data_IF_285268564089
#
_entry.id   IF_285268564089
#
_cell.length_a   1.000
_cell.length_b   1.000
_cell.length_c   1.000
_cell.angle_alpha   90.00
_cell.angle_beta   90.00
_cell.angle_gamma   90.00
#
_symmetry.space_group_name_H-M   'P 1'
#
loop_
_entity.id
_entity.type
_entity.pdbx_description
1 polymer ?
#
# COMPACT_ATOMS: atom_id res chain seq x y z
N UNK A 1 -22.93 -26.34 -33.34
CA UNK A 1 -22.08 -27.81 -32.41
C UNK A 1 -22.60 -27.66 -31.09
N UNK A 2 -23.36 -28.52 -30.82
CA UNK A 2 -23.82 -28.79 -29.05
C UNK A 2 -22.51 -28.49 -28.54
N UNK A 3 -22.52 -27.58 -27.19
CA UNK A 3 -21.01 -27.16 -26.53
C UNK A 3 -21.04 -28.98 -25.35
N UNK A 4 -20.24 -29.37 -25.21
CA UNK A 4 -19.92 -30.41 -24.03
C UNK A 4 -20.45 -30.16 -23.05
N UNK A 5 -21.01 -31.16 -22.74
CA UNK A 5 -21.96 -30.89 -21.36
C UNK A 5 -20.36 -31.02 -20.05
N UNK A 6 -20.91 -29.76 -19.13
CA UNK A 6 -20.46 -29.45 -18.12
C UNK A 6 -20.20 -30.57 -17.12
N UNK A 7 -19.00 -31.03 -16.42
CA UNK A 7 -19.00 -32.21 -15.36
C UNK A 7 -19.28 -31.86 -14.23
N UNK A 8 -20.45 -32.71 -13.96
CA UNK A 8 -20.90 -32.56 -12.73
C UNK A 8 -20.21 -32.10 -11.36
N UNK A 9 -20.66 -31.39 -10.77
CA UNK A 9 -20.17 -31.27 -9.12
C UNK A 9 -19.77 -32.37 -8.57
N UNK A 10 -20.76 -33.22 -8.39
CA UNK A 10 -21.14 -34.48 -7.81
C UNK A 10 -19.75 -35.73 -8.76
N UNK A 11 -19.56 -35.53 -9.74
CA UNK A 11 -18.40 -36.01 -10.69
C UNK A 11 -17.28 -35.64 -10.13
N UNK A 12 -16.96 -34.04 -9.82
CA UNK A 12 -15.86 -33.49 -9.40
C UNK A 12 -15.65 -33.71 -8.13
N UNK A 13 -16.39 -33.63 -7.07
CA UNK A 13 -16.53 -34.15 -5.85
C UNK A 13 -16.21 -36.07 -5.20
N UNK A 14 -16.43 -36.13 -6.47
CA UNK A 14 -16.03 -38.03 -6.29
C UNK A 14 -14.23 -38.22 -6.78
N UNK A 15 -14.35 -37.12 -7.98
CA UNK A 15 -12.69 -37.35 -8.07
C UNK A 15 -11.86 -36.88 -7.19
N UNK A 16 -12.58 -35.67 -6.24
CA UNK A 16 -11.68 -35.31 -5.52
C UNK A 16 -11.34 -36.40 -4.53
N UNK A 17 -12.51 -36.38 -3.35
CA UNK A 17 -12.25 -37.91 -3.16
C UNK A 17 -11.64 -39.25 -3.24
N UNK A 18 -11.43 -39.42 -4.37
CA UNK A 18 -10.93 -40.90 -4.99
C UNK A 18 -9.58 -40.57 -5.09
N UNK A 19 -9.04 -39.37 -5.56
CA UNK A 19 -7.51 -38.73 -4.87
C UNK A 19 -7.07 -38.09 -4.00
N UNK A 20 -7.84 -38.32 -3.07
CA UNK A 20 -7.41 -37.18 -1.43
C UNK A 20 -7.22 -35.95 -1.88
N UNK A 21 -7.67 -35.19 -3.11
CA UNK A 21 -7.61 -34.32 -3.34
C UNK A 21 -8.29 -32.74 -2.63
N UNK A 22 -7.95 -31.94 -2.74
CA UNK A 22 -9.12 -31.07 -1.39
C UNK A 22 -9.62 -29.95 -3.04
N UNK A 23 -8.85 -30.00 -4.46
CA UNK A 23 -9.50 -28.92 -5.17
C UNK A 23 -9.13 -30.00 -7.17
N UNK A 24 -9.67 -29.94 -7.75
CA UNK A 24 -9.91 -30.30 -8.81
C UNK A 24 -9.88 -29.56 -9.92
N UNK A 25 -8.99 -29.04 -11.12
CA UNK A 25 -8.84 -28.33 -12.20
C UNK A 25 -8.70 -29.47 -13.34
N UNK A 26 -10.27 -29.09 -14.09
CA UNK A 26 -10.36 -29.85 -15.88
C UNK A 26 -9.95 -28.93 -16.88
N UNK A 27 -9.17 -29.06 -17.45
CA UNK A 27 -8.73 -28.39 -18.82
C UNK A 27 -9.27 -29.57 -19.30
N UNK A 28 -10.13 -28.90 -20.91
CA UNK A 28 -10.66 -29.88 -21.59
C UNK A 28 -10.52 -28.99 -23.46
N UNK A 29 -9.84 -29.43 -23.87
CA UNK A 29 -9.50 -29.24 -25.67
C UNK A 29 -10.61 -29.59 -26.39
N UNK A 30 -11.37 -28.73 -26.98
CA UNK A 30 -12.42 -29.39 -28.41
C UNK A 30 -11.73 -29.91 -29.68
N UNK A 31 -12.24 -30.90 -29.73
CA UNK A 31 -11.16 -31.65 -30.70
C UNK A 31 -12.44 -31.14 -32.32
N UNK A 32 -11.71 -30.55 -33.16
CA UNK A 32 -12.23 -30.53 -34.72
C UNK A 32 -11.95 -28.75 -34.76
N UNK A 33 -12.83 -28.76 -36.10
CA UNK A 33 -12.87 -27.05 -36.73
C UNK A 33 -13.43 -25.85 -35.44
N UNK A 34 -12.72 -24.86 -35.21
CA UNK A 34 -12.95 -24.43 -34.23
C UNK A 34 -12.69 -24.55 -32.74
N UNK A 35 -11.69 -25.31 -32.51
CA UNK A 35 -10.65 -24.90 -31.07
C UNK A 35 -10.90 -23.80 -30.52
N UNK A 36 -11.88 -24.74 -29.30
CA UNK A 36 -12.32 -23.75 -27.75
C UNK A 36 -11.49 -24.62 -26.85
N UNK A 37 -10.50 -23.85 -26.25
CA UNK A 37 -10.14 -24.68 -24.89
C UNK A 37 -10.91 -23.82 -23.53
N UNK A 38 -11.48 -25.24 -22.43
CA UNK A 38 -12.26 -24.47 -21.15
C UNK A 38 -11.83 -25.34 -20.25
N UNK A 39 -11.73 -24.16 -19.42
CA UNK A 39 -11.31 -24.66 -17.83
C UNK A 39 -12.29 -24.35 -17.03
N UNK A 40 -12.97 -25.71 -16.26
CA UNK A 40 -13.66 -25.68 -15.02
C UNK A 40 -12.87 -26.18 -13.40
N UNK A 41 -13.02 -25.38 -12.75
CA UNK A 41 -12.49 -25.95 -11.35
C UNK A 41 -13.70 -26.02 -10.22
N UNK A 42 -13.28 -26.65 -9.47
CA UNK A 42 -14.38 -27.41 -8.68
C UNK A 42 -13.49 -27.62 -7.44
N UNK A 43 -14.47 -27.44 -6.47
CA UNK A 43 -13.43 -28.11 -4.71
C UNK A 43 -14.58 -29.20 -4.17
N UNK A 44 -13.47 -29.87 -3.07
CA UNK A 44 -14.40 -31.31 -2.27
C UNK A 44 -15.85 -30.89 -1.63
N UNK A 45 -15.72 -29.51 -0.90
CA UNK A 45 -16.98 -28.51 -0.32
C UNK A 45 -17.14 -27.38 -1.25
N UNK A 46 -17.87 -26.34 -0.11
CA UNK A 46 -18.00 -25.17 0.06
C UNK A 46 -16.99 -24.40 -0.18
N UNK A 47 -15.74 -24.25 0.54
CA UNK A 47 -14.80 -23.77 1.20
C UNK A 47 -14.10 -23.67 0.15
N UNK A 48 -13.75 -24.91 -0.10
CA UNK A 48 -12.80 -25.34 -1.44
C UNK A 48 -13.28 -24.90 -2.75
N UNK A 49 -15.02 -24.78 -3.11
CA UNK A 49 -15.07 -24.09 -3.89
C UNK A 49 -15.46 -22.63 -4.15
N UNK A 50 -15.28 -21.86 -3.13
CA UNK A 50 -14.82 -20.61 -3.09
C UNK A 50 -13.32 -20.27 -3.42
N UNK A 51 -12.11 -21.07 -3.01
CA UNK A 51 -11.09 -21.09 -3.45
C UNK A 51 -10.94 -21.51 -4.75
N UNK A 52 -11.52 -23.03 -5.69
CA UNK A 52 -11.46 -23.05 -6.67
C UNK A 52 -12.47 -22.03 -7.67
N UNK A 53 -13.24 -21.29 -7.63
CA UNK A 53 -13.96 -20.38 -8.34
C UNK A 53 -12.67 -19.15 -8.51
N UNK A 54 -12.30 -18.79 -7.89
CA UNK A 54 -10.94 -17.59 -7.75
C UNK A 54 -9.42 -18.25 -8.76
N UNK A 55 -9.43 -19.13 -8.51
CA UNK A 55 -8.00 -19.71 -9.16
C UNK A 55 -9.31 -19.70 -10.56
N UNK A 56 -10.33 -20.71 -10.73
CA UNK A 56 -10.96 -20.44 -12.01
C UNK A 56 -11.30 -19.04 -13.06
N UNK A 57 -11.33 -18.02 -12.06
CA UNK A 57 -11.57 -16.78 -12.67
C UNK A 57 -10.29 -16.37 -13.40
N UNK A 58 -9.13 -16.52 -12.12
CA UNK A 58 -7.78 -16.03 -12.85
C UNK A 58 -7.29 -16.41 -13.81
N UNK A 59 -7.59 -18.17 -14.36
CA UNK A 59 -7.49 -18.77 -15.40
C UNK A 59 -8.16 -18.10 -16.56
N UNK A 60 -9.36 -18.15 -16.21
CA UNK A 60 -10.29 -17.74 -17.40
C UNK A 60 -10.05 -16.22 -17.96
N UNK A 61 -9.34 -15.52 -16.96
CA UNK A 61 -8.76 -14.09 -17.22
C UNK A 61 -7.74 -14.05 -18.59
N UNK A 62 -7.01 -15.42 -18.34
CA UNK A 62 -5.75 -15.38 -19.15
C UNK A 62 -5.66 -16.26 -20.31
N UNK A 63 -7.64 -16.52 -20.68
CA UNK A 63 -7.81 -17.50 -21.91
C UNK A 63 -9.20 -16.82 -23.00
N UNK A 64 -8.66 -16.34 -23.57
CA UNK A 64 -9.23 -15.32 -24.73
C UNK A 64 -10.92 -16.05 -25.44
N UNK A 65 -12.22 -15.22 -25.54
CA UNK A 65 -12.61 -15.24 -26.58
C UNK A 65 -13.93 -14.19 -26.40
N UNK A 66 -14.88 -13.99 -27.04
CA UNK A 66 -15.14 -12.61 -27.69
C UNK A 66 -16.06 -12.26 -26.37
N UNK A 67 -16.48 -10.37 -27.13
CA UNK A 67 -17.56 -9.43 -26.05
C UNK A 67 -18.72 -9.60 -26.05
N UNK A 68 -19.32 -10.34 -27.39
CA UNK A 68 -20.99 -10.02 -27.47
C UNK A 68 -21.71 -10.67 -26.03
N UNK A 69 -21.19 -11.66 -25.16
CA UNK A 69 -21.65 -12.22 -24.20
C UNK A 69 -21.86 -11.37 -22.85
N UNK A 70 -20.80 -10.58 -22.64
CA UNK A 70 -20.74 -9.64 -21.48
C UNK A 70 -21.71 -8.77 -21.56
N UNK A 71 -22.48 -7.88 -22.70
CA UNK A 71 -23.07 -7.02 -22.38
C UNK A 71 -24.64 -7.81 -22.10
N UNK A 72 -25.01 -9.38 -22.28
CA UNK A 72 -26.00 -9.41 -21.75
C UNK A 72 -25.99 -9.57 -19.90
N UNK A 73 -25.14 -10.39 -19.79
CA UNK A 73 -24.65 -10.29 -18.39
C UNK A 73 -24.68 -9.30 -17.40
N UNK A 74 -24.35 -8.20 -17.92
CA UNK A 74 -24.34 -6.83 -17.18
C UNK A 74 -26.18 -6.54 -16.89
N UNK A 75 -26.82 -6.60 -17.91
CA UNK A 75 -28.35 -6.22 -17.91
C UNK A 75 -28.70 -7.82 -16.77
N UNK A 76 -28.21 -8.63 -16.66
CA UNK A 76 -29.06 -9.56 -15.86
C UNK A 76 -28.90 -9.22 -14.05
N UNK A 77 -27.05 -8.73 -13.99
CA UNK A 77 -26.67 -8.54 -12.62
C UNK A 77 -27.49 -7.94 -11.89
N UNK A 78 -28.44 -6.68 -12.68
CA UNK A 78 -28.30 -5.45 -11.89
C UNK A 78 -29.85 -6.31 -11.90
N UNK A 79 -31.23 -7.06 -12.64
CA UNK A 79 -31.81 -8.04 -12.11
C UNK A 79 -31.40 -8.36 -10.63
N UNK A 80 -30.19 -8.94 -10.70
CA UNK A 80 -30.28 -10.00 -9.70
C UNK A 80 -29.71 -9.02 -8.00
N UNK A 81 -29.23 -8.23 -7.98
CA UNK A 81 -28.54 -7.42 -7.39
C UNK A 81 -29.84 -6.61 -6.05
N UNK A 82 -31.14 -6.74 -6.91
CA UNK A 82 -32.13 -5.97 -6.27
C UNK A 82 -32.63 -7.63 -5.44
N UNK A 83 -32.51 -8.04 -5.50
CA UNK A 83 -33.18 -9.22 -4.63
C UNK A 83 -32.54 -9.73 -3.64
N UNK A 84 -31.36 -9.57 -2.73
CA UNK A 84 -30.42 -9.65 -1.71
C UNK A 84 -30.33 -8.90 -0.55
N UNK A 85 -31.95 -8.85 -0.28
CA UNK A 85 -32.36 -7.88 1.12
C UNK A 85 -32.23 -8.51 2.01
N UNK A 86 -31.72 -9.91 2.47
CA UNK A 86 -32.12 -10.67 3.47
C UNK A 86 -30.82 -11.30 4.49
N UNK A 87 -30.28 -10.90 5.43
CA UNK A 87 -29.66 -12.00 6.87
C UNK A 87 -29.18 -13.06 6.50
N UNK A 88 -27.62 -12.06 7.13
CA UNK A 88 -27.57 -12.08 8.57
C UNK A 88 -26.65 -13.72 9.19
N UNK A 89 -25.54 -13.51 9.39
CA UNK A 89 -25.07 -14.02 10.52
C UNK A 89 -24.92 -15.18 11.37
N UNK A 90 -23.77 -16.04 11.42
CA UNK A 90 -23.02 -17.15 12.54
C UNK A 90 -22.05 -17.44 11.81
N UNK A 91 -21.01 -17.83 12.66
CA UNK A 91 -20.52 -17.62 13.59
C UNK A 91 -19.20 -18.25 14.07
N UNK A 92 -18.20 -18.11 13.97
CA UNK A 92 -16.83 -18.60 14.34
C UNK A 92 -15.25 -17.86 14.92
N UNK A 93 -14.75 -17.75 15.40
CA UNK A 93 -13.73 -16.66 15.72
C UNK A 93 -13.09 -16.89 14.60
N UNK A 94 -12.34 -15.13 14.11
CA UNK A 94 -12.37 -15.30 12.71
C UNK A 94 -10.74 -14.94 12.83
N UNK A 95 -9.87 -15.22 13.89
CA UNK A 95 -8.20 -15.26 13.41
C UNK A 95 -7.45 -16.34 13.14
N UNK A 96 -7.81 -17.78 13.45
CA UNK A 96 -7.65 -18.60 12.86
C UNK A 96 -7.85 -19.58 11.80
N UNK A 97 -8.72 -18.38 10.57
CA UNK A 97 -9.37 -18.86 9.58
C UNK A 97 -8.29 -17.68 8.49
N UNK A 98 -7.62 -16.52 9.27
CA UNK A 98 -6.79 -15.60 8.32
C UNK A 98 -5.34 -16.69 7.83
N UNK A 99 -5.19 -17.01 9.06
CA UNK A 99 -3.60 -17.70 9.00
C UNK A 99 -3.80 -18.91 8.32
N UNK A 100 -4.15 -19.59 8.23
CA UNK A 100 -4.30 -20.88 7.21
C UNK A 100 -4.40 -20.47 5.55
N UNK A 101 -5.00 -19.86 5.18
CA UNK A 101 -5.33 -19.37 4.12
C UNK A 101 -4.19 -18.16 3.57
N UNK A 102 -3.41 -17.34 4.56
CA UNK A 102 -2.36 -17.03 3.99
C UNK A 102 -1.15 -17.60 4.00
N UNK A 103 -0.92 -18.92 4.30
CA UNK A 103 0.06 -20.13 4.33
C UNK A 103 0.13 -20.64 3.37
N UNK A 104 -1.35 -21.20 2.90
CA UNK A 104 -1.74 -21.99 1.03
C UNK A 104 -1.44 -20.70 0.49
N UNK A 105 -1.75 -19.84 0.13
CA UNK A 105 -1.71 -18.38 -0.56
C UNK A 105 -0.33 -18.43 -0.74
N UNK A 106 0.63 -18.54 -0.41
CA UNK A 106 1.96 -18.32 0.04
C UNK A 106 2.73 -19.03 -0.72
N UNK A 107 2.56 -20.49 -0.36
CA UNK A 107 3.34 -21.52 -1.04
C UNK A 107 3.03 -21.84 -2.33
N UNK A 108 2.08 -21.03 -2.96
CA UNK A 108 1.28 -21.33 -4.24
C UNK A 108 2.64 -20.42 -5.07
N UNK A 109 2.76 -19.00 -4.42
CA UNK A 109 2.82 -17.78 -5.41
C UNK A 109 4.90 -18.10 -5.52
N UNK A 110 5.76 -19.36 -5.30
CA UNK A 110 6.66 -19.68 -5.07
C UNK A 110 7.25 -20.48 -6.53
N UNK A 111 6.19 -21.22 -6.71
CA UNK A 111 6.53 -21.78 -7.84
C UNK A 111 6.51 -21.49 -9.85
N UNK A 112 6.72 -20.28 -9.61
CA UNK A 112 6.90 -19.46 -10.61
C UNK A 112 6.18 -17.87 -10.94
N UNK A 113 6.61 -16.73 -9.97
CA UNK A 113 5.95 -15.76 -9.92
C UNK A 113 7.08 -14.74 -10.58
N UNK A 114 6.33 -13.63 -10.74
CA UNK A 114 7.65 -12.48 -11.17
C UNK A 114 8.29 -12.23 -9.98
N UNK A 115 9.99 -12.50 -10.53
CA UNK A 115 11.29 -11.99 -9.37
C UNK A 115 11.28 -10.69 -10.18
N UNK A 116 10.89 -9.98 -9.42
CA UNK A 116 11.57 -8.97 -9.43
C UNK A 116 12.64 -8.05 -9.02
N UNK A 117 13.62 -8.79 -8.32
CA UNK A 117 15.35 -8.73 -7.77
C UNK A 117 15.44 -9.53 -9.04
N UNK A 118 15.55 -10.47 -10.15
CA UNK A 118 16.25 -10.83 -11.20
C UNK A 118 15.81 -10.02 -12.28
N UNK A 119 14.34 -9.36 -12.40
CA UNK A 119 14.12 -8.16 -13.40
C UNK A 119 15.16 -7.14 -13.38
N UNK A 120 14.94 -6.91 -12.32
CA UNK A 120 15.89 -5.45 -12.08
C UNK A 120 17.40 -5.39 -12.42
N UNK A 121 17.94 -6.93 -11.60
CA UNK A 121 19.48 -7.07 -12.33
C UNK A 121 19.44 -7.37 -13.66
N UNK A 122 18.27 -7.97 -14.37
CA UNK A 122 18.67 -8.07 -15.69
C UNK A 122 18.66 -6.55 -16.65
N UNK A 123 17.67 -5.78 -15.79
CA UNK A 123 17.33 -4.42 -16.39
C UNK A 123 18.79 -3.29 -16.30
N UNK A 124 19.20 -3.60 -15.17
CA UNK A 124 20.20 -2.42 -15.13
C UNK A 124 21.76 -2.99 -15.51
N UNK A 125 21.63 -4.71 -15.74
CA UNK A 125 22.58 -5.25 -17.31
C UNK A 125 22.61 -4.67 -18.07
N UNK A 126 20.96 -4.42 -19.07
CA UNK A 126 20.72 -3.49 -20.22
C UNK A 126 21.22 -2.46 -20.53
N UNK A 127 20.65 -1.65 -19.01
CA UNK A 127 20.79 -0.46 -19.18
C UNK A 127 22.33 0.19 -18.95
N UNK A 128 23.31 -0.81 -18.18
CA UNK A 128 24.74 -0.32 -18.32
C UNK A 128 24.94 -0.51 -19.39
N UNK A 129 24.94 -1.58 -20.64
CA UNK A 129 25.09 -1.97 -21.95
C UNK A 129 24.57 -1.18 -22.88
N UNK A 130 23.45 -0.86 -22.49
CA UNK A 130 23.20 0.39 -23.85
C UNK A 130 23.67 1.93 -23.35
N UNK A 131 23.65 2.13 -22.17
CA UNK A 131 23.59 3.68 -21.88
C UNK A 131 25.37 4.01 -21.59
N UNK A 132 25.60 3.10 -20.95
CA UNK A 132 26.28 2.98 -19.96
C UNK A 132 27.19 3.59 -18.29
N UNK A 133 27.67 3.51 -18.08
CA UNK A 133 28.27 3.73 -16.84
C UNK A 133 27.73 4.88 -15.74
N UNK A 134 27.72 4.70 -14.39
CA UNK A 134 27.61 6.26 -14.07
C UNK A 134 26.25 6.92 -13.47
N UNK A 135 25.99 7.26 -12.36
CA UNK A 135 24.75 7.08 -12.12
C UNK A 135 23.61 7.87 -12.70
N UNK A 136 23.79 9.31 -13.75
CA UNK A 136 22.92 9.49 -14.48
C UNK A 136 21.67 10.29 -14.04
N UNK A 137 21.57 10.46 -13.03
CA UNK A 137 20.25 10.77 -12.52
C UNK A 137 19.44 11.66 -12.95
N UNK A 138 20.22 13.01 -13.09
CA UNK A 138 19.99 14.21 -14.15
C UNK A 138 18.99 13.94 -15.62
N UNK A 139 19.65 12.64 -16.35
CA UNK A 139 19.23 12.42 -17.42
C UNK A 139 18.10 11.35 -17.18
N UNK A 140 17.94 10.61 -16.42
CA UNK A 140 17.10 9.64 -15.91
C UNK A 140 15.36 10.53 -15.34
N UNK A 141 15.86 11.60 -14.96
CA UNK A 141 14.48 12.43 -13.71
C UNK A 141 14.30 13.19 -15.21
N UNK A 142 14.86 13.52 -16.94
CA UNK A 142 14.62 14.39 -17.34
C UNK A 142 13.69 13.36 -18.27
N UNK A 143 14.16 11.93 -18.38
CA UNK A 143 12.90 11.47 -19.27
C UNK A 143 11.83 10.64 -18.41
N UNK A 144 11.68 10.75 -17.05
CA UNK A 144 10.51 10.53 -16.27
C UNK A 144 9.52 11.76 -16.48
N UNK A 145 10.14 12.97 -16.70
CA UNK A 145 9.09 14.49 -16.85
C UNK A 145 9.08 14.30 -18.72
N UNK A 146 9.16 13.34 -19.54
CA UNK A 146 8.68 13.42 -20.62
C UNK A 146 7.31 12.11 -20.83
N UNK A 147 7.79 11.11 -20.81
CA UNK A 147 7.05 10.08 -19.90
C UNK A 147 5.73 10.36 -19.52
N UNK A 148 6.04 11.51 -18.33
CA UNK A 148 4.41 12.06 -17.15
C UNK A 148 3.74 12.78 -18.41
N UNK A 149 4.08 13.63 -19.27
CA UNK A 149 3.59 14.02 -20.35
C UNK A 149 2.93 13.65 -21.57
N UNK A 150 3.72 12.23 -21.58
CA UNK A 150 3.00 10.97 -22.47
C UNK A 150 1.86 10.53 -21.72
N UNK A 151 1.75 10.33 -20.21
CA UNK A 151 0.30 9.96 -19.70
C UNK A 151 -0.38 10.87 -19.76
N UNK A 152 -0.23 12.03 -19.55
CA UNK A 152 -1.40 13.27 -19.06
C UNK A 152 -1.81 13.55 -20.94
N UNK A 153 -1.07 13.03 -21.71
CA UNK A 153 -1.75 13.07 -23.22
C UNK A 153 -2.73 11.56 -23.29
N UNK A 154 -2.60 10.34 -22.90
CA UNK A 154 -2.43 9.47 -23.13
C UNK A 154 -3.03 8.27 -21.86
N UNK A 155 -3.34 8.73 -20.71
CA UNK A 155 -3.17 8.17 -19.51
C UNK A 155 -4.41 7.00 -19.44
N UNK A 156 -5.01 6.36 -20.20
CA UNK A 156 -5.51 5.12 -20.33
C UNK A 156 -4.44 3.81 -20.76
N UNK A 157 -3.37 4.36 -21.64
CA UNK A 157 -2.08 3.75 -22.29
C UNK A 157 -1.54 2.98 -20.98
N UNK A 158 -1.36 1.78 -20.79
CA UNK A 158 -0.47 0.81 -20.07
C UNK A 158 0.83 0.87 -19.86
N UNK A 159 1.31 1.01 -21.20
CA UNK A 159 3.10 1.58 -21.77
C UNK A 159 3.66 2.70 -21.22
N UNK A 160 2.72 3.89 -21.40
CA UNK A 160 3.51 4.90 -20.99
C UNK A 160 3.38 4.95 -18.93
N UNK A 161 2.30 4.54 -18.19
CA UNK A 161 2.93 4.42 -16.91
C UNK A 161 3.88 3.11 -16.86
N UNK A 162 4.12 2.33 -17.53
CA UNK A 162 5.34 0.93 -17.51
C UNK A 162 6.52 1.52 -17.67
N UNK A 163 6.77 2.77 -18.77
CA UNK A 163 7.95 3.32 -19.20
C UNK A 163 8.36 4.41 -17.20
N UNK A 164 7.30 5.32 -17.18
CA UNK A 164 7.63 5.61 -15.69
C UNK A 164 8.46 4.54 -14.66
N UNK A 165 7.74 3.04 -14.54
CA UNK A 165 7.87 2.34 -13.56
C UNK A 165 9.88 1.81 -13.99
N UNK A 166 9.91 1.44 -15.31
CA UNK A 166 10.86 1.20 -15.66
C UNK A 166 12.06 2.09 -15.28
N UNK A 167 11.94 3.78 -15.40
CA UNK A 167 12.96 4.73 -15.12
C UNK A 167 13.02 4.56 -14.12
N UNK A 168 11.89 4.82 -13.11
CA UNK A 168 12.27 4.94 -11.51
C UNK A 168 13.12 4.09 -11.18
N UNK A 169 12.61 2.87 -11.71
CA UNK A 169 13.95 1.58 -10.97
C UNK A 169 15.02 1.83 -11.80
N UNK A 170 15.38 2.30 -12.66
CA UNK A 170 16.57 2.68 -14.08
C UNK A 170 17.37 3.58 -12.51
N UNK A 171 17.15 4.73 -11.69
CA UNK A 171 17.16 5.79 -11.45
C UNK A 171 17.52 5.43 -10.12
N UNK A 172 16.63 4.52 -9.40
CA UNK A 172 17.06 4.07 -8.10
C UNK A 172 17.96 3.11 -8.05
N UNK A 173 18.35 1.96 -8.90
CA UNK A 173 19.58 1.42 -8.89
C UNK A 173 21.20 1.82 -9.56
N UNK A 174 20.69 3.35 -10.11
CA UNK A 174 21.93 4.25 -10.76
C UNK A 174 22.07 5.37 -9.66
N UNK A 175 21.50 5.06 -8.61
CA UNK A 175 21.54 5.84 -7.25
C UNK A 175 22.56 5.28 -6.62
N UNK A 176 23.07 3.78 -6.82
CA UNK A 176 23.56 3.08 -5.86
C UNK A 176 22.89 2.22 -5.51
N UNK A 177 21.60 2.29 -5.67
CA UNK A 177 20.93 1.17 -4.29
C UNK A 177 21.02 -0.56 -4.93
N UNK A 178 20.92 -1.03 -4.50
CA UNK A 178 21.02 -2.84 -5.08
C UNK A 178 19.72 -3.04 -5.06
N UNK A 179 19.22 -3.87 -6.56
CA UNK A 179 18.08 -4.39 -6.40
C UNK A 179 16.77 -5.23 -5.64
N UNK A 180 18.01 -5.72 -4.24
CA UNK A 180 17.41 -6.39 -3.47
C UNK A 180 16.42 -5.36 -2.54
N UNK A 181 17.51 -4.31 -2.14
CA UNK A 181 17.38 -3.41 -1.03
C UNK A 181 15.98 -2.01 -1.56
N UNK A 182 15.73 -2.47 -2.92
CA UNK A 182 14.94 -1.99 -3.76
C UNK A 182 13.47 -2.04 -3.99
N UNK A 183 13.63 -3.50 -3.51
CA UNK A 183 12.46 -3.93 -3.07
C UNK A 183 12.13 -4.44 -2.07
N UNK A 184 13.37 -4.12 -0.98
CA UNK A 184 13.27 -4.44 0.22
C UNK A 184 12.35 -2.67 0.78
N UNK A 185 12.91 -1.43 0.14
CA UNK A 185 12.19 -0.12 0.35
C UNK A 185 10.82 -0.11 -0.39
N UNK A 186 10.40 -0.81 -1.16
CA UNK A 186 9.15 -0.52 -2.01
C UNK A 186 7.83 -1.56 -0.94
N UNK A 187 8.12 -2.25 -0.70
CA UNK A 187 7.47 -3.22 0.59
C UNK A 187 7.62 -2.71 1.74
N UNK A 188 8.54 -2.23 2.15
CA UNK A 188 8.61 -1.07 3.70
C UNK A 188 7.88 0.04 3.33
N UNK A 189 8.21 0.96 2.44
CA UNK A 189 7.28 2.28 2.14
C UNK A 189 5.63 1.68 1.69
N UNK A 190 4.95 0.99 1.33
CA UNK A 190 3.88 0.44 1.57
C UNK A 190 3.43 0.29 1.94
N UNK A 191 3.72 -0.54 3.17
CA UNK A 191 3.11 -0.38 4.32
C UNK A 191 3.25 0.60 5.50
N UNK A 192 4.34 1.25 5.45
CA UNK A 192 3.93 2.68 5.91
C UNK A 192 3.08 3.33 5.38
N UNK A 193 2.98 3.10 4.18
CA UNK A 193 2.20 3.95 3.66
C UNK A 193 0.51 3.28 3.90
N UNK A 194 0.08 2.06 3.83
CA UNK A 194 -1.12 1.41 4.47
C UNK A 194 -1.70 1.75 5.39
N UNK A 195 -0.40 2.07 6.91
CA UNK A 195 -0.64 2.53 8.08
C UNK A 195 -0.82 3.60 8.35
N UNK A 196 -1.14 4.71 7.63
CA UNK A 196 -1.35 6.11 7.44
C UNK A 196 -3.10 6.16 7.72
N UNK A 197 -3.21 7.22 8.27
CA UNK A 197 -4.18 7.76 7.97
C UNK A 197 -4.51 8.62 6.89
N UNK A 198 -5.72 8.55 6.13
CA UNK A 198 -6.30 9.17 5.14
C UNK A 198 -7.89 9.56 5.43
N UNK A 199 -7.96 10.85 4.13
CA UNK A 199 -8.97 11.39 4.83
C UNK A 199 -10.44 10.45 3.74
N UNK A 200 -11.32 10.37 3.95
CA UNK A 200 -12.20 10.00 2.67
C UNK A 200 -12.12 10.62 1.44
N UNK A 201 -11.79 10.13 0.34
CA UNK A 201 -11.74 9.80 -0.60
C UNK A 201 -12.85 10.65 -1.79
N UNK A 202 -14.07 10.03 -0.96
CA UNK A 202 -15.04 10.86 -1.48
C UNK A 202 -15.23 12.33 -1.36
N UNK A 203 -14.77 12.67 -0.36
CA UNK A 203 -14.42 14.31 -0.22
C UNK A 203 -13.70 15.08 -0.38
N UNK A 204 -12.79 14.14 -1.48
CA UNK A 204 -11.50 15.10 -1.73
C UNK A 204 -11.97 15.46 -3.63
N UNK A 205 -11.12 16.04 -3.72
CA UNK A 205 -11.24 16.73 -5.44
C UNK A 205 -10.58 15.57 -5.94
N UNK A 206 -11.13 14.92 -7.18
CA UNK A 206 -10.90 14.12 -8.22
C UNK A 206 -9.55 14.16 -9.03
N UNK A 207 -9.56 15.78 -9.46
CA UNK A 207 -8.51 15.92 -10.10
C UNK A 207 -6.89 16.18 -8.72
N UNK A 208 -7.30 15.93 -7.72
CA UNK A 208 -5.67 16.28 -6.67
C UNK A 208 -5.08 15.28 -5.87
N UNK A 209 -4.21 15.15 -5.98
CA UNK A 209 -3.75 14.14 -5.04
C UNK A 209 -3.83 14.28 -3.85
N UNK A 210 -4.70 13.04 -3.32
CA UNK A 210 -5.20 12.48 -1.87
C UNK A 210 -4.11 12.60 -1.43
N UNK A 211 -3.79 13.49 -0.14
CA UNK A 211 -2.35 13.58 0.84
C UNK A 211 -2.87 12.89 2.35
N UNK A 212 -2.50 11.75 2.74
CA UNK A 212 -2.79 11.27 4.02
C UNK A 212 -2.33 12.32 5.01
N UNK A 213 -3.10 12.29 5.99
CA UNK A 213 -3.55 13.42 7.12
C UNK A 213 -2.30 12.87 7.89
N UNK A 214 -1.31 14.30 7.82
CA UNK A 214 -0.36 14.77 8.14
C UNK A 214 -0.49 15.37 9.51
N UNK A 215 -0.03 14.91 10.62
CA UNK A 215 0.45 15.36 11.80
C UNK A 215 0.66 17.35 11.49
N UNK A 216 0.47 18.03 12.08
CA UNK A 216 1.23 19.26 12.08
C UNK A 216 2.65 19.39 12.46
N UNK A 217 3.02 18.66 12.87
CA UNK A 217 4.61 18.40 12.97
C UNK A 217 5.33 17.46 12.07
N UNK A 218 4.63 16.85 11.40
CA UNK A 218 4.96 16.03 9.85
C UNK A 218 5.33 16.81 8.91
N UNK A 219 5.28 18.05 8.80
CA UNK A 219 5.70 19.45 7.67
C UNK A 219 6.70 19.68 8.85
N UNK A 220 7.91 19.73 8.34
CA UNK A 220 8.77 20.46 8.76
C UNK A 220 8.64 21.27 7.68
N UNK A 221 8.11 22.67 7.60
CA UNK A 221 7.84 24.23 7.33
C UNK A 221 9.11 24.25 8.28
N UNK A 222 11.01 24.25 7.43
CA UNK A 222 11.51 24.75 8.08
C UNK A 222 11.74 26.63 8.56
N UNK A 223 10.67 27.66 7.94
CA UNK A 223 10.44 28.83 8.00
C UNK A 223 9.77 29.20 8.61
N UNK A 224 8.29 28.69 8.40
CA UNK A 224 7.16 29.29 9.24
C UNK A 224 6.99 29.19 10.39
N UNK A 225 7.20 30.20 11.87
CA UNK A 225 6.90 30.04 13.02
C UNK A 225 4.82 29.75 12.71
N UNK A 226 5.48 29.13 14.44
CA UNK A 226 3.39 28.87 14.69
C UNK A 226 3.02 29.96 15.76
N UNK A 227 3.47 31.30 15.67
CA UNK A 227 3.12 31.84 16.17
C UNK A 227 1.83 32.29 16.76
N UNK A 228 0.78 31.44 16.07
CA UNK A 228 -0.76 31.28 16.44
C UNK A 228 -0.61 29.32 17.21
N UNK A 229 0.15 29.43 17.50
CA UNK A 229 -0.72 28.58 19.05
C UNK A 229 -0.32 28.82 19.92
N UNK A 230 -1.30 28.54 21.28
CA UNK A 230 -0.90 29.23 22.31
C UNK A 230 -0.24 27.81 23.19
N UNK A 231 0.63 28.33 23.96
CA UNK A 231 1.79 28.13 24.48
C UNK A 231 1.08 27.87 26.29
N UNK A 232 0.75 26.42 26.47
CA UNK A 232 0.46 26.73 27.88
C UNK A 232 1.40 27.01 29.06
N UNK A 233 0.62 27.72 30.37
CA UNK A 233 1.53 28.05 31.35
C UNK A 233 2.62 26.88 31.87
N UNK A 234 2.36 25.87 31.85
CA UNK A 234 2.69 25.11 32.58
C UNK A 234 3.56 24.42 31.77
N UNK A 235 3.42 24.45 30.00
CA UNK A 235 4.82 23.86 29.21
C UNK A 235 5.71 24.85 29.40
N UNK A 236 5.07 25.98 29.34
CA UNK A 236 5.78 27.19 29.18
C UNK A 236 6.69 27.32 30.45
N UNK A 237 6.52 27.06 31.83
CA UNK A 237 7.21 26.74 33.45
C UNK A 237 7.87 25.57 32.89
N UNK A 238 7.61 24.53 32.81
CA UNK A 238 8.48 23.26 32.78
C UNK A 238 10.04 23.96 31.71
N UNK A 239 9.38 24.28 30.46
CA UNK A 239 10.63 25.16 29.23
C UNK A 239 11.67 26.15 30.61
N UNK A 240 11.10 27.12 31.25
CA UNK A 240 11.76 28.26 31.95
C UNK A 240 12.79 27.40 33.18
N UNK A 241 12.26 26.42 33.90
CA UNK A 241 12.81 25.53 34.85
C UNK A 241 13.70 25.22 34.22
N UNK A 242 13.76 23.75 33.36
CA UNK A 242 14.91 22.55 32.72
C UNK A 242 15.90 23.68 31.98
N UNK A 243 15.01 24.63 31.08
CA UNK A 243 16.52 25.65 30.20
C UNK A 243 16.97 26.66 30.73
N UNK A 244 16.61 27.36 32.24
CA UNK A 244 17.09 28.58 32.82
C UNK A 244 16.58 29.79 31.91
N UNK A 245 16.24 29.76 31.35
CA UNK A 245 15.51 30.67 30.03
C UNK A 245 14.68 31.92 30.67
N UNK A 246 14.54 33.33 30.26
CA UNK A 246 13.54 34.15 30.07
C UNK A 246 12.14 33.73 29.53
N UNK A 247 10.83 33.81 30.45
CA UNK A 247 9.78 33.26 29.72
C UNK A 247 9.23 34.10 28.54
N UNK A 248 9.74 35.41 28.14
CA UNK A 248 9.62 35.99 27.06
C UNK A 248 10.20 35.41 26.46
N UNK A 249 10.73 34.95 26.23
CA UNK A 249 12.12 33.63 25.02
C UNK A 249 11.20 32.86 24.89
N UNK A 250 10.31 32.31 25.44
CA UNK A 250 9.46 30.71 25.10
C UNK A 250 7.93 31.15 24.58
N UNK A 251 8.25 31.59 23.42
CA UNK A 251 7.88 31.73 21.97
C UNK A 251 6.93 30.46 21.51
N UNK A 252 5.78 30.37 20.77
CA UNK A 252 5.88 29.06 19.94
C UNK A 252 6.43 28.95 18.56
N UNK A 253 6.66 30.06 18.38
CA UNK A 253 7.98 29.98 16.85
C UNK A 253 9.59 29.87 17.88
N UNK A 254 9.76 29.66 18.68
CA UNK A 254 11.13 29.57 19.46
C UNK A 254 11.65 28.20 18.95
N UNK A 255 12.90 28.19 18.75
CA UNK A 255 13.69 26.53 18.60
C UNK A 255 14.01 25.90 19.57
N UNK A 256 13.79 24.98 20.16
CA UNK A 256 14.08 24.46 21.59
C UNK A 256 15.55 24.09 21.45
N UNK A 257 16.61 24.17 20.09
CA UNK A 257 17.83 24.03 20.05
C UNK A 257 19.00 25.28 20.11
N UNK A 258 17.69 25.82 18.88
CA UNK A 258 18.75 26.86 18.17
C UNK A 258 18.80 28.21 18.86
N UNK A 259 17.31 28.48 19.51
CA UNK A 259 16.91 29.76 20.29
C UNK A 259 16.80 29.53 21.72
N UNK A 260 16.21 28.16 22.65
CA UNK A 260 16.29 28.11 23.38
C UNK A 260 17.64 27.43 23.93
N UNK A 261 18.49 26.84 23.17
CA UNK A 261 19.54 26.24 23.86
C UNK A 261 19.69 24.76 24.11
N UNK A 262 18.67 24.22 23.90
CA UNK A 262 18.33 22.98 24.46
C UNK A 262 19.15 21.75 23.73
N UNK A 263 19.94 20.59 24.59
CA UNK A 263 20.46 19.52 24.03
C UNK A 263 19.66 18.19 23.95
N UNK A 264 20.41 17.58 24.03
CA UNK A 264 19.45 16.31 23.72
C UNK A 264 18.75 15.43 25.44
N UNK A 265 19.89 16.20 26.31
CA UNK A 265 18.89 15.84 27.95
C UNK A 265 18.54 16.62 27.78
N UNK A 266 18.30 17.61 27.97
CA UNK A 266 17.44 18.50 28.45
C UNK A 266 15.96 18.34 27.72
N UNK A 267 16.19 17.82 25.92
CA UNK A 267 14.72 17.09 25.88
C UNK A 267 14.16 16.24 26.35
N UNK A 268 14.68 15.34 26.83
CA UNK A 268 14.61 13.99 27.65
C UNK A 268 14.06 14.67 28.73
N UNK A 269 14.51 15.34 29.98
CA UNK A 269 13.92 16.07 30.68
C UNK A 269 12.58 16.97 30.68
N UNK A 270 12.47 17.60 29.44
CA UNK A 270 11.00 18.20 29.53
C UNK A 270 10.60 17.33 29.25
N UNK A 271 10.65 16.37 28.51
CA UNK A 271 9.55 15.25 28.02
C UNK A 271 8.87 14.48 29.27
N UNK A 272 9.87 13.99 29.50
CA UNK A 272 9.86 13.30 31.21
C UNK A 272 8.48 14.23 32.01
N UNK A 273 9.04 15.20 32.45
CA UNK A 273 8.20 16.23 32.97
C UNK A 273 6.87 16.36 32.79
N UNK A 274 6.50 17.06 31.18
CA UNK A 274 5.41 17.17 30.60
C UNK A 274 4.07 15.89 30.67
N UNK A 275 4.99 14.64 30.09
CA UNK A 275 4.46 13.23 30.35
C UNK A 275 4.03 12.89 31.76
N UNK A 276 4.83 13.24 32.70
CA UNK A 276 4.35 12.70 34.21
C UNK A 276 3.44 14.14 34.92
N UNK A 277 3.11 15.51 34.23
CA UNK A 277 2.13 16.39 34.59
C UNK A 277 1.37 16.40 33.87
N UNK A 278 1.29 15.53 32.79
CA UNK A 278 -0.33 15.40 32.46
C UNK A 278 -0.55 14.41 32.15
N UNK A 279 -0.06 12.76 32.27
CA UNK A 279 -0.74 11.57 32.37
C UNK A 279 -0.71 11.07 30.79
N UNK A 280 0.14 11.26 29.90
CA UNK A 280 0.26 11.57 28.76
C UNK A 280 1.54 10.49 28.06
N UNK A 281 1.80 9.80 26.93
CA UNK A 281 2.60 9.09 26.70
C UNK A 281 3.29 9.88 25.08
N UNK A 282 4.08 9.67 24.96
CA UNK A 282 5.42 10.86 23.46
C UNK A 282 5.62 9.79 22.84
N UNK A 283 5.68 9.18 21.89
CA UNK A 283 6.35 8.12 20.92
C UNK A 283 7.82 8.79 20.90
N UNK A 284 8.90 7.83 20.56
CA UNK A 284 9.90 8.16 19.94
C UNK A 284 10.54 9.00 18.46
N UNK A 285 9.38 8.35 17.74
CA UNK A 285 8.43 8.91 16.74
C UNK A 285 7.95 11.03 16.66
N UNK A 286 7.61 11.44 17.72
CA UNK A 286 6.50 12.20 18.42
C UNK A 286 7.73 12.86 19.08
N UNK A 287 8.87 12.51 19.74
CA UNK A 287 9.74 13.11 20.43
C UNK A 287 10.32 14.08 19.31
N UNK A 288 11.28 12.79 18.29
CA UNK A 288 12.21 13.17 17.37
C UNK A 288 11.45 14.25 16.45
N UNK A 289 10.15 14.22 16.04
CA UNK A 289 9.66 15.50 15.39
C UNK A 289 9.60 16.97 16.12
N UNK A 290 9.55 17.36 17.39
CA UNK A 290 9.50 18.09 18.10
C UNK A 290 10.83 19.74 17.59
N UNK A 291 10.34 20.59 17.29
CA UNK A 291 11.41 21.16 16.82
C UNK A 291 11.65 22.66 17.81
N UNK A 292 10.30 22.93 17.96
CA UNK A 292 9.35 24.08 18.04
C UNK A 292 8.41 24.54 19.67
N UNK A 293 8.90 24.72 20.45
CA UNK A 293 7.86 25.36 21.47
C UNK A 293 6.32 25.09 21.00
N UNK A 294 5.73 25.81 20.48
CA UNK A 294 4.88 25.58 19.50
C UNK A 294 4.39 23.69 19.00
N UNK A 295 5.44 23.14 18.52
CA UNK A 295 5.13 21.99 18.03
C UNK A 295 4.99 20.77 19.61
N UNK A 296 5.90 20.96 21.02
CA UNK A 296 5.46 20.80 21.68
C UNK A 296 4.26 21.00 22.25
N UNK A 297 3.89 22.33 22.55
CA UNK A 297 2.40 22.51 23.09
C UNK A 297 1.84 22.01 22.03
N UNK A 298 1.90 21.91 20.70
CA UNK A 298 0.83 20.57 20.36
C UNK A 298 0.67 19.86 19.96
N UNK A 299 1.96 18.87 20.54
CA UNK A 299 1.60 17.28 21.07
C UNK A 299 0.73 17.08 22.11
N UNK A 300 0.91 18.04 23.27
CA UNK A 300 0.77 17.64 24.82
C UNK A 300 -1.19 17.90 24.37
N UNK A 301 -1.35 19.29 23.76
CA UNK A 301 -2.97 19.34 23.73
C UNK A 301 -3.78 18.49 22.95
N UNK A 302 -3.15 17.48 22.03
CA UNK A 302 -4.00 16.56 20.93
C UNK A 302 -3.99 15.24 22.21
N UNK A 303 -2.70 14.58 22.93
CA UNK A 303 -2.95 13.70 23.83
C UNK A 303 -3.52 13.76 25.27
N UNK A 304 -3.72 15.22 25.00
CA UNK A 304 -5.06 14.94 26.24
C UNK A 304 -6.41 15.23 25.80
N UNK A 305 -6.92 15.05 24.80
CA UNK A 305 -8.13 15.22 24.09
C UNK A 305 -8.58 13.84 23.71
#
# INVERSE_FOLDING_TARGET
MALPKPISIATAERICKAHAADQVIIYARTVGEGCGEHVTTYGKDKVHCAAAARIGDAIGRQVVKPVEELLSRAVKAEQELSAHKAVHNIGLPQEGYRELVWREAHEFYEAGGFDLVAHLERQRAFSHKTFGPGARTKGVIDHIRKELAEIEAQPDDIEEWVDVIILAFDGAWRAGWEPAKIVEAITTKQKKNEARKWPDWRTADPEKAIEHLRHPIDQPDRNEGRSDVVVPDDIARILVDALGVDREKVTADARLSDDLGADSLDAIEILTNIEMERDISISDTEAEAIVTVGDLASIVQMKAA
#
